data_IF_669640368954
#
_entry.id   IF_669640368954
#
_cell.length_a   1.000
_cell.length_b   1.000
_cell.length_c   1.000
_cell.angle_alpha   90.00
_cell.angle_beta   90.00
_cell.angle_gamma   90.00
#
_symmetry.space_group_name_H-M   'P 1'
#
loop_
_entity.id
_entity.type
_entity.pdbx_description
1 polymer ?
#
# COMPACT_ATOMS: atom_id res chain seq x y z
N UNK A 1 -13.40 10.59 -0.45
CA UNK A 1 -12.43 10.01 0.68
C UNK A 1 -11.99 8.79 -0.36
N UNK A 2 -10.58 8.40 0.15
CA UNK A 2 -10.31 7.36 -1.38
C UNK A 2 -9.53 6.45 -0.42
N UNK A 3 -9.03 5.22 -1.31
CA UNK A 3 -7.75 4.66 -1.36
C UNK A 3 -6.51 4.66 -1.44
N UNK A 4 -5.54 4.54 -0.27
CA UNK A 4 -3.97 4.52 -1.81
C UNK A 4 -3.45 3.05 -1.46
N UNK A 5 -2.91 2.72 -2.82
CA UNK A 5 -2.75 1.19 -2.47
C UNK A 5 -1.16 1.65 -3.14
N UNK A 6 -0.41 0.84 -2.16
CA UNK A 6 1.17 1.06 -2.33
C UNK A 6 1.87 -0.18 -2.23
N UNK A 7 2.60 -0.60 -3.34
CA UNK A 7 2.86 -1.94 -4.18
C UNK A 7 4.33 -1.91 -4.69
N UNK A 8 4.87 -3.13 -4.75
CA UNK A 8 5.91 -3.15 -5.50
C UNK A 8 6.42 -3.15 -7.07
N UNK A 9 7.15 -2.63 -7.38
CA UNK A 9 6.67 -2.23 -8.90
C UNK A 9 7.86 -3.59 -9.82
N UNK A 10 7.85 -4.91 -9.25
CA UNK A 10 8.25 -6.23 -10.21
C UNK A 10 6.29 -6.51 -10.31
N UNK A 11 6.33 -7.90 -11.24
CA UNK A 11 5.33 -8.12 -11.50
C UNK A 11 4.73 -8.80 -10.59
N UNK A 12 4.71 -9.32 -9.25
CA UNK A 12 4.12 -9.46 -8.28
C UNK A 12 3.35 -8.60 -7.74
N UNK A 13 3.91 -7.74 -7.47
CA UNK A 13 3.50 -6.06 -7.06
C UNK A 13 2.60 -5.08 -7.78
N UNK A 14 2.61 -5.89 -8.74
CA UNK A 14 1.68 -5.03 -10.58
C UNK A 14 0.40 -5.69 -10.37
N UNK A 15 0.13 -6.99 -10.45
CA UNK A 15 -0.65 -7.97 -10.76
C UNK A 15 -1.24 -7.60 -9.50
N UNK A 16 -0.96 -8.04 -7.96
CA UNK A 16 -1.19 -8.39 -6.93
C UNK A 16 -2.01 -6.85 -6.85
N UNK A 17 -1.67 -5.88 -7.11
CA UNK A 17 -2.45 -4.32 -6.99
C UNK A 17 -4.13 -4.27 -8.08
N UNK A 18 -3.21 -4.55 -9.32
CA UNK A 18 -4.24 -4.83 -9.80
C UNK A 18 -5.47 -5.61 -9.47
N UNK A 19 -4.95 -6.74 -8.76
CA UNK A 19 -6.46 -7.58 -8.63
C UNK A 19 -6.95 -7.64 -7.35
N UNK A 20 -6.19 -6.42 -6.42
CA UNK A 20 -6.88 -6.25 -5.06
C UNK A 20 -7.61 -5.17 -5.17
N UNK A 21 -7.04 -3.70 -6.50
CA UNK A 21 -8.07 -3.03 -6.83
C UNK A 21 -9.40 -3.26 -7.47
N UNK A 22 -9.51 -4.75 -8.32
CA UNK A 22 -10.73 -4.96 -9.06
C UNK A 22 -11.52 -5.61 -8.30
N UNK A 23 -10.98 -6.33 -7.50
CA UNK A 23 -11.82 -7.14 -6.60
C UNK A 23 -12.44 -6.36 -5.45
N UNK A 24 -11.71 -5.53 -4.77
CA UNK A 24 -11.96 -4.75 -3.48
C UNK A 24 -12.20 -3.40 -3.22
N UNK A 25 -11.49 -2.31 -4.07
CA UNK A 25 -11.75 -1.38 -4.34
C UNK A 25 -12.73 -0.63 -4.77
N UNK A 26 -12.74 -0.93 -6.38
CA UNK A 26 -13.68 -0.94 -7.67
C UNK A 26 -14.58 -0.58 -7.07
N UNK A 27 -15.63 -0.91 -6.39
CA UNK A 27 -17.07 -0.67 -6.08
C UNK A 27 -17.34 0.27 -4.64
N UNK A 28 -15.90 0.14 -3.81
CA UNK A 28 -16.29 1.25 -2.70
C UNK A 28 -15.74 2.87 -3.05
N UNK A 29 -14.27 2.65 -3.91
CA UNK A 29 -13.55 3.90 -4.60
C UNK A 29 -13.27 3.91 -6.24
N UNK A 30 -14.61 4.30 -6.45
CA UNK A 30 -14.54 3.85 -8.37
C UNK A 30 -13.59 4.69 -9.20
N UNK A 31 -13.33 5.88 -8.54
CA UNK A 31 -12.44 6.92 -9.07
C UNK A 31 -11.61 7.64 -7.65
N UNK A 32 -11.48 6.65 -6.78
CA UNK A 32 -10.56 7.37 -5.42
C UNK A 32 -9.61 6.63 -5.01
N UNK A 33 -9.21 6.06 -6.18
CA UNK A 33 -7.68 4.72 -6.24
C UNK A 33 -6.63 5.58 -6.25
N UNK A 34 -5.67 5.77 -5.32
CA UNK A 34 -4.42 6.58 -5.54
C UNK A 34 -3.46 5.44 -5.52
N UNK A 35 -2.37 5.54 -6.45
CA UNK A 35 -1.31 4.30 -6.99
C UNK A 35 0.48 4.60 -6.44
N UNK A 36 0.42 3.64 -5.84
CA UNK A 36 2.29 4.35 -5.34
C UNK A 36 3.04 3.46 -5.73
N UNK A 37 4.10 3.27 -6.54
CA UNK A 37 4.70 2.31 -7.04
C UNK A 37 5.92 2.55 -6.01
N UNK A 38 6.63 1.04 -5.54
CA UNK A 38 8.08 1.69 -5.04
C UNK A 38 8.81 -0.04 -5.11
N UNK A 39 10.11 0.87 -4.44
CA UNK A 39 10.97 -0.93 -4.69
C UNK A 39 11.35 -0.95 -3.31
N UNK A 40 12.25 -2.49 -2.97
CA UNK A 40 12.68 -2.45 -1.62
C UNK A 40 13.52 -1.02 -0.84
N UNK A 41 14.67 -0.40 -1.74
CA UNK A 41 15.26 0.15 -1.00
C UNK A 41 15.10 1.59 -0.86
N UNK A 42 13.63 2.11 -1.05
CA UNK A 42 13.06 3.38 -1.11
C UNK A 42 11.27 3.22 -0.87
N UNK A 43 11.29 1.91 -0.30
CA UNK A 43 9.56 2.02 0.33
C UNK A 43 9.37 2.75 1.68
N UNK A 44 10.33 3.04 2.30
CA UNK A 44 10.13 3.59 3.30
C UNK A 44 9.93 5.37 3.12
N UNK A 45 10.41 5.85 1.96
CA UNK A 45 10.39 7.12 1.16
C UNK A 45 9.31 7.45 0.71
N UNK A 46 8.65 6.24 -0.33
CA UNK A 46 7.59 6.42 -1.46
C UNK A 46 6.34 6.16 -0.34
N UNK A 47 6.25 5.52 0.94
CA UNK A 47 4.97 5.68 1.71
C UNK A 47 5.06 6.84 1.90
N UNK A 48 5.84 7.76 2.18
CA UNK A 48 5.28 9.29 2.64
C UNK A 48 4.28 9.64 1.46
N UNK A 49 4.53 9.23 0.34
CA UNK A 49 3.55 9.33 -0.86
C UNK A 49 1.99 9.48 -0.90
N UNK A 50 1.44 8.71 0.18
CA UNK A 50 0.54 8.21 0.13
C UNK A 50 -0.61 9.39 0.73
N UNK A 51 -1.29 9.19 -0.21
CA UNK A 51 -2.52 10.63 -0.06
C UNK A 51 -3.42 10.18 1.38
N UNK A 52 -3.87 10.87 2.19
CA UNK A 52 -4.62 11.11 3.48
C UNK A 52 -6.45 9.98 2.98
N UNK A 53 -6.52 9.53 3.14
CA UNK A 53 -8.07 8.67 2.64
C UNK A 53 -8.54 7.63 3.52
N UNK A 54 -9.54 6.60 3.15
CA UNK A 54 -10.34 5.86 4.09
C UNK A 54 -9.58 4.58 4.59
N UNK A 55 -8.54 4.14 3.40
CA UNK A 55 -7.76 2.97 3.87
C UNK A 55 -6.25 3.10 3.31
N UNK A 56 -5.54 2.76 3.60
CA UNK A 56 -4.38 2.27 2.88
C UNK A 56 -4.45 0.80 2.49
N UNK A 57 -3.76 0.58 1.71
CA UNK A 57 -3.24 -1.12 1.46
C UNK A 57 -1.56 -1.28 0.70
N UNK A 58 -0.80 -2.13 1.80
CA UNK A 58 0.43 -1.93 1.27
C UNK A 58 0.54 -3.49 0.74
N UNK A 59 1.34 -3.89 -0.13
CA UNK A 59 1.00 -4.88 -1.26
C UNK A 59 2.50 -5.24 -1.58
N UNK A 60 3.06 -6.62 -1.37
CA UNK A 60 4.60 -7.27 -1.64
C UNK A 60 5.51 -6.19 -1.43
N UNK A 61 5.47 -6.15 0.06
CA UNK A 61 6.48 -4.99 0.26
C UNK A 61 6.72 -5.59 1.70
N UNK A 62 8.16 -6.56 1.83
CA UNK A 62 8.67 -7.05 2.62
C UNK A 62 8.65 -5.97 3.81
N UNK A 63 8.72 -6.14 5.11
CA UNK A 63 8.77 -5.56 6.71
C UNK A 63 10.11 -5.33 6.92
N UNK A 64 10.41 -4.36 7.64
CA UNK A 64 11.21 -3.72 8.33
C UNK A 64 11.13 -2.73 9.39
N UNK A 65 11.69 -2.48 10.50
CA UNK A 65 11.09 -1.36 11.45
C UNK A 65 10.91 -0.14 10.50
N UNK A 66 11.79 -0.01 9.64
CA UNK A 66 11.26 1.42 8.87
C UNK A 66 10.03 1.41 8.20
N UNK A 67 9.87 0.37 7.46
CA UNK A 67 8.41 0.28 7.29
C UNK A 67 7.48 0.13 8.05
N UNK A 68 7.38 -0.38 9.33
CA UNK A 68 6.62 -0.71 10.07
C UNK A 68 6.54 0.18 10.78
N UNK A 69 7.10 1.35 11.01
CA UNK A 69 7.44 2.54 11.67
C UNK A 69 6.58 3.57 10.63
N UNK A 70 6.65 3.82 9.44
CA UNK A 70 6.12 4.20 8.35
C UNK A 70 4.37 4.64 8.54
N UNK A 71 4.38 2.88 8.01
CA UNK A 71 2.69 2.43 8.46
C UNK A 71 2.13 2.76 9.65
N UNK A 72 2.74 2.64 10.79
CA UNK A 72 1.94 3.16 12.10
C UNK A 72 1.85 4.67 11.99
N UNK A 73 2.81 5.50 11.14
CA UNK A 73 2.36 6.91 11.28
C UNK A 73 1.35 7.28 10.54
N UNK A 74 1.21 6.31 9.10
CA UNK A 74 0.26 6.67 8.59
C UNK A 74 -1.33 6.05 8.84
N UNK A 75 -1.26 5.28 10.21
CA UNK A 75 -2.62 4.98 10.39
C UNK A 75 -3.24 6.05 10.99
N UNK A 76 -2.43 7.29 11.45
CA UNK A 76 -3.03 8.33 11.86
C UNK A 76 -4.12 9.08 10.76
N UNK A 77 -3.94 8.71 9.20
CA UNK A 77 -4.06 9.37 8.55
C UNK A 77 -5.29 8.33 7.97
N UNK A 78 -4.84 7.19 7.84
CA UNK A 78 -5.98 5.97 7.55
C UNK A 78 -6.48 5.66 8.23
N UNK A 79 -7.90 5.37 8.61
CA UNK A 79 -8.52 4.81 9.45
C UNK A 79 -8.58 3.08 9.33
N UNK A 80 -8.51 2.43 8.09
CA UNK A 80 -7.94 1.36 7.65
C UNK A 80 -6.64 0.86 6.92
N UNK A 81 -6.20 0.59 7.50
CA UNK A 81 -4.61 -0.43 6.72
C UNK A 81 -4.69 -1.77 7.03
N UNK A 82 -4.19 -1.76 5.71
CA UNK A 82 -4.14 -3.76 5.08
C UNK A 82 -2.88 -3.87 4.81
N UNK A 83 -2.28 -4.49 5.39
CA UNK A 83 -0.73 -5.19 4.77
C UNK A 83 -0.95 -6.62 3.77
N UNK A 84 -0.43 -6.68 3.04
CA UNK A 84 -0.20 -8.27 2.46
C UNK A 84 1.08 -8.11 1.94
N UNK A 85 1.85 -9.38 2.50
CA UNK A 85 2.83 -9.55 1.85
C UNK A 85 3.48 -11.10 1.92
N UNK A 86 4.50 -11.57 1.13
CA UNK A 86 5.04 -13.28 1.42
C UNK A 86 6.05 -13.59 1.69
N UNK A 87 7.22 -12.11 1.61
CA UNK A 87 8.03 -12.39 1.97
C UNK A 87 8.48 -12.62 3.37
N UNK A 88 9.43 -13.76 3.89
CA UNK A 88 10.08 -14.11 4.89
C UNK A 88 10.84 -13.21 5.98
N UNK A 89 10.51 -11.89 6.11
CA UNK A 89 11.20 -11.05 7.05
C UNK A 89 11.09 -11.44 8.30
N UNK A 90 12.57 -11.47 8.63
CA UNK A 90 12.94 -11.82 10.08
C UNK A 90 13.30 -10.40 11.03
#
# INVERSE_FOLDING_TARGET
MGATVVFHGDCDGVIAAYLYIKRFLRDLYPNHVNLVVTHPWRAHIDLQKAQPGSELVVLDIALNDRISSAIVALSAKHPKVVVVDHHATS
#
